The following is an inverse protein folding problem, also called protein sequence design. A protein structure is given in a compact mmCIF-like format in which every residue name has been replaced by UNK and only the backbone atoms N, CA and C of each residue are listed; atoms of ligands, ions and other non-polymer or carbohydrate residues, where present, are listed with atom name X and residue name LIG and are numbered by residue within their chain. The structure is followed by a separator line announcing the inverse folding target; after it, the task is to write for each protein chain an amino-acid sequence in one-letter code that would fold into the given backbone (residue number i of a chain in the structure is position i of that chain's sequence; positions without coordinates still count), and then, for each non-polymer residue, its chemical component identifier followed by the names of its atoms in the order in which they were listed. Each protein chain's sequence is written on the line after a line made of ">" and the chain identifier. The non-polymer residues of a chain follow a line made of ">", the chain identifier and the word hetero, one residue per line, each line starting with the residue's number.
data_IF_637711843256
#
_entry.id   IF_637711843256
#
_cell.length_a   1.000
_cell.length_b   1.000
_cell.length_c   1.000
_cell.angle_alpha   90.00
_cell.angle_beta   90.00
_cell.angle_gamma   90.00
#
_symmetry.space_group_name_H-M   'P 1'
#
loop_
_entity.id
_entity.type
_entity.pdbx_description
1 polymer ?
#
# COMPACT_ATOMS: atom_id res chain seq x y z
N UNK A 1 -19.54 -19.15 -4.63
CA UNK A 1 -18.15 -18.27 -5.24
C UNK A 1 -17.68 -17.33 -3.88
N UNK A 2 -16.57 -17.40 -3.86
CA UNK A 2 -16.63 -16.05 -2.90
C UNK A 2 -16.43 -14.80 -2.97
N UNK A 3 -17.70 -14.35 -2.44
CA UNK A 3 -17.77 -12.47 -2.67
C UNK A 3 -16.67 -11.97 -2.48
N UNK A 4 -15.63 -12.22 -2.96
CA UNK A 4 -14.37 -11.29 -2.20
C UNK A 4 -13.47 -10.49 -3.43
N UNK A 5 -13.42 -9.32 -3.31
CA UNK A 5 -12.82 -8.30 -4.76
C UNK A 5 -11.24 -8.03 -3.74
N UNK A 6 -10.33 -8.02 -5.22
CA UNK A 6 -9.15 -7.26 -4.34
C UNK A 6 -8.95 -5.63 -5.43
N UNK A 7 -8.89 -4.78 -4.24
CA UNK A 7 -8.64 -3.54 -5.26
C UNK A 7 -7.66 -3.07 -4.67
N UNK A 8 -6.38 -2.63 -5.81
CA UNK A 8 -4.93 -2.18 -5.65
C UNK A 8 -5.09 -0.63 -6.30
N UNK A 9 -4.62 0.72 -4.62
CA UNK A 9 -4.80 1.40 -5.41
C UNK A 9 -3.10 2.06 -5.27
N UNK A 10 -2.39 2.55 -5.92
CA UNK A 10 -0.99 3.26 -6.71
C UNK A 10 -0.65 4.46 -6.23
N UNK A 11 0.68 4.77 -5.65
CA UNK A 11 0.88 5.98 -5.39
C UNK A 11 0.77 7.29 -6.25
N UNK A 12 0.41 6.76 -7.68
CA UNK A 12 -0.48 7.80 -8.86
C UNK A 12 -1.58 7.78 -8.33
N UNK A 13 -2.58 7.23 -7.68
CA UNK A 13 -3.53 7.40 -7.33
C UNK A 13 -4.30 7.86 -5.76
N UNK A 14 -3.10 8.56 -4.91
CA UNK A 14 -3.24 8.75 -3.97
C UNK A 14 -1.61 10.22 -3.79
N UNK A 15 -2.77 10.93 -4.51
CA UNK A 15 -1.47 12.19 -4.33
C UNK A 15 -2.50 13.42 -3.55
N UNK A 16 -3.53 13.23 -3.90
CA UNK A 16 -4.44 14.34 -3.10
C UNK A 16 -6.21 13.94 -2.62
N UNK A 17 -6.36 15.08 -1.56
CA UNK A 17 -7.97 14.61 -1.49
C UNK A 17 -8.85 13.63 -2.23
N UNK A 18 -9.12 14.41 -3.28
CA UNK A 18 -10.06 13.95 -4.47
C UNK A 18 -9.49 12.44 -4.98
N UNK A 19 -8.54 12.23 -5.03
CA UNK A 19 -8.58 10.72 -5.24
C UNK A 19 -8.84 9.51 -3.98
N UNK A 20 -8.80 9.92 -2.45
CA UNK A 20 -8.95 9.28 -1.60
C UNK A 20 -10.99 9.08 -1.50
N UNK A 21 -11.71 10.34 -2.30
CA UNK A 21 -12.88 10.32 -2.52
C UNK A 21 -12.94 9.63 -3.75
N UNK A 22 -12.25 9.62 -4.38
CA UNK A 22 -12.47 8.32 -6.12
C UNK A 22 -12.36 7.15 -5.44
N UNK A 23 -11.55 6.68 -4.91
CA UNK A 23 -11.04 5.42 -3.50
C UNK A 23 -12.65 5.10 -3.04
N UNK A 24 -12.97 5.96 -2.59
CA UNK A 24 -14.23 5.40 -1.58
C UNK A 24 -15.26 5.42 -2.71
N UNK A 25 -15.70 5.97 -3.40
CA UNK A 25 -16.46 5.85 -4.72
C UNK A 25 -16.43 5.07 -5.36
N UNK A 26 -15.46 3.97 -5.76
CA UNK A 26 -14.95 2.59 -6.83
C UNK A 26 -16.02 1.77 -5.29
N UNK A 27 -15.36 1.78 -3.98
CA UNK A 27 -15.80 0.48 -3.14
C UNK A 27 -16.99 0.79 -3.30
N UNK A 28 -18.21 2.18 -2.76
CA UNK A 28 -19.12 1.83 -3.09
C UNK A 28 -20.34 1.80 -4.39
N UNK A 29 -19.54 1.60 -6.20
CA UNK A 29 -20.23 1.46 -7.20
C UNK A 29 -19.69 0.11 -7.18
N UNK A 30 -18.89 -0.70 -6.01
CA UNK A 30 -18.45 -2.42 -6.58
C UNK A 30 -19.98 -3.16 -6.19
N UNK A 31 -20.79 -2.88 -5.26
CA UNK A 31 -21.78 -3.65 -4.88
C UNK A 31 -20.81 -4.95 -4.10
N UNK A 32 -20.06 -4.93 -4.03
CA UNK A 32 -19.22 -6.42 -3.12
C UNK A 32 -19.78 -6.69 -1.62
N UNK A 33 -19.65 -7.31 -1.26
CA UNK A 33 -19.98 -8.00 0.43
C UNK A 33 -18.67 -7.72 1.11
N UNK A 34 -17.61 -8.29 0.38
CA UNK A 34 -16.61 -7.93 1.02
C UNK A 34 -15.02 -7.37 0.07
N UNK A 35 -14.33 -6.45 0.32
CA UNK A 35 -13.66 -5.98 -0.43
C UNK A 35 -11.95 -6.16 0.16
N UNK A 36 -10.77 -5.78 -0.35
CA UNK A 36 -9.83 -6.31 0.78
C UNK A 36 -9.39 -4.76 -0.67
N UNK A 37 -8.90 -4.07 -0.15
CA UNK A 37 -8.40 -2.68 -0.22
C UNK A 37 -6.53 -3.27 -0.19
N UNK A 38 -5.80 -3.24 -1.40
CA UNK A 38 -4.46 -2.56 -1.37
C UNK A 38 -4.26 -1.25 -1.43
N UNK A 39 -2.94 -0.41 -0.55
CA UNK A 39 -2.76 0.61 -0.78
C UNK A 39 -0.97 0.48 -0.83
N UNK A 40 -0.38 1.49 -2.15
CA UNK A 40 0.67 1.27 -1.38
C UNK A 40 1.23 2.82 -0.83
N UNK A 41 2.64 3.63 -0.67
CA UNK A 41 2.51 4.70 0.16
C UNK A 41 1.87 5.99 -0.46
N UNK A 42 1.27 7.10 -0.28
CA UNK A 42 1.05 8.46 -0.74
C UNK A 42 2.42 9.01 -2.06
N UNK A 43 1.87 9.50 -3.00
CA UNK A 43 2.56 9.68 -4.06
C UNK A 43 3.90 10.42 -3.92
N UNK A 44 4.91 10.42 -3.91
CA UNK A 44 6.11 10.65 -3.81
C UNK A 44 7.18 10.50 -2.00
N UNK A 45 6.30 9.79 -0.95
CA UNK A 45 6.61 9.96 0.11
C UNK A 45 8.00 8.37 0.62
N UNK A 46 7.67 7.52 -0.34
CA UNK A 46 8.70 6.77 -0.49
C UNK A 46 10.28 7.24 -1.00
N UNK A 47 10.05 8.05 -2.00
CA UNK A 47 11.32 8.44 -2.70
C UNK A 47 11.34 9.61 -1.47
N UNK A 48 10.67 10.00 -0.83
CA UNK A 48 11.40 11.31 0.08
C UNK A 48 11.98 10.70 1.23
N UNK A 49 11.09 9.40 1.85
CA UNK A 49 11.95 8.37 2.89
C UNK A 49 13.37 8.24 2.37
N UNK A 50 13.47 7.55 1.09
CA UNK A 50 14.80 7.00 0.55
C UNK A 50 15.46 8.28 0.31
N UNK A 51 15.46 8.97 0.39
CA UNK A 51 16.09 10.57 0.01
C UNK A 51 16.86 11.02 1.82
N UNK A 52 15.66 10.65 2.35
CA UNK A 52 15.81 11.00 3.87
C UNK A 52 17.10 10.23 4.27
N UNK A 53 16.91 8.79 4.72
CA UNK A 53 18.07 8.05 4.60
C UNK A 53 19.36 7.90 4.23
N UNK A 54 19.77 8.69 2.87
CA UNK A 54 20.47 8.73 2.65
C UNK A 54 21.63 10.33 3.13
N UNK A 55 20.85 11.34 3.71
CA UNK A 55 21.30 12.45 4.09
C UNK A 55 22.00 12.36 5.10
N UNK A 56 21.70 11.26 6.10
CA UNK A 56 22.08 11.22 7.63
C UNK A 56 22.26 12.46 8.63
N UNK A 57 21.63 13.07 8.73
CA UNK A 57 21.48 14.10 9.05
C UNK A 57 20.38 14.13 10.79
N UNK A 58 21.12 13.82 11.62
CA UNK A 58 20.00 13.66 12.75
C UNK A 58 19.24 15.02 13.45
N UNK A 59 19.63 16.46 12.96
CA UNK A 59 19.31 17.31 13.57
C UNK A 59 17.85 17.55 12.95
N UNK A 60 17.45 17.18 12.00
CA UNK A 60 16.32 17.56 10.78
C UNK A 60 15.37 16.55 10.81
N UNK A 61 15.48 15.72 11.67
CA UNK A 61 14.73 14.23 11.60
C UNK A 61 13.31 14.16 12.33
N UNK A 62 12.99 15.19 12.90
CA UNK A 62 11.54 15.46 13.84
C UNK A 62 10.99 17.05 12.41
N UNK A 63 11.64 17.63 11.73
CA UNK A 63 10.93 18.25 11.02
C UNK A 63 10.66 17.62 9.89
N UNK A 64 11.22 16.66 9.31
CA UNK A 64 11.06 15.70 7.90
C UNK A 64 10.04 14.53 8.83
N UNK A 65 9.63 14.50 9.36
CA UNK A 65 8.59 13.24 10.08
C UNK A 65 7.74 14.11 10.30
N UNK A 66 7.69 15.40 10.74
CA UNK A 66 6.28 16.31 10.98
C UNK A 66 6.00 16.78 9.42
N UNK A 67 6.67 17.04 8.28
CA UNK A 67 6.14 17.18 7.20
C UNK A 67 5.54 15.99 6.31
N UNK A 68 6.06 14.81 6.51
CA UNK A 68 4.88 13.57 6.14
C UNK A 68 4.04 13.53 6.79
N UNK A 69 3.96 13.50 8.18
CA UNK A 69 2.95 13.58 8.94
C UNK A 69 1.52 14.51 8.38
N UNK A 70 2.16 16.00 8.28
CA UNK A 70 1.62 17.21 7.95
C UNK A 70 0.79 16.62 6.47
N UNK A 71 1.48 16.57 5.23
CA UNK A 71 1.28 15.87 3.97
C UNK A 71 -0.39 14.51 4.03
N UNK A 72 0.30 13.43 4.85
CA UNK A 72 -0.87 12.58 5.07
C UNK A 72 -2.12 13.33 5.51
N UNK A 73 -2.38 14.28 6.57
CA UNK A 73 -3.31 15.01 7.17
C UNK A 73 -3.73 16.36 6.50
N UNK A 74 -3.00 16.78 5.40
CA UNK A 74 -4.08 17.62 4.40
C UNK A 74 -4.70 16.62 3.70
N UNK A 75 -4.18 15.15 3.19
CA UNK A 75 -4.78 14.45 1.75
C UNK A 75 -6.02 13.63 2.60
N UNK A 76 -6.06 13.12 4.50
CA UNK A 76 -7.13 13.40 4.47
C UNK A 76 -7.67 13.72 6.11
N UNK A 77 -8.62 14.89 5.48
CA UNK A 77 -8.37 16.19 6.97
C UNK A 77 -9.58 15.69 7.93
N UNK A 78 -10.23 14.51 7.58
CA UNK A 78 -11.05 13.74 8.47
C UNK A 78 -10.27 12.69 9.33
N UNK A 79 -8.98 12.47 9.17
CA UNK A 79 -8.10 11.53 10.07
C UNK A 79 -7.60 12.48 11.70
N UNK A 80 -8.03 12.93 11.97
CA UNK A 80 -7.78 14.00 13.10
C UNK A 80 -8.40 13.52 13.99
N UNK A 81 -9.61 13.51 13.45
CA UNK A 81 -11.14 13.35 14.38
C UNK A 81 -11.39 11.54 14.26
N UNK A 82 -11.07 10.85 13.43
CA UNK A 82 -11.14 9.41 13.72
C UNK A 82 -10.66 8.68 14.66
N UNK A 83 -11.66 7.61 15.10
CA UNK A 83 -10.88 6.62 15.61
C UNK A 83 -9.21 5.68 15.38
N UNK A 84 -9.23 5.81 14.49
CA UNK A 84 -7.87 5.36 13.58
C UNK A 84 -6.38 6.59 14.14
N UNK A 85 -6.78 7.42 14.31
CA UNK A 85 -5.53 8.29 14.48
C UNK A 85 -4.47 8.12 15.66
N UNK A 86 -4.70 7.33 16.67
CA UNK A 86 -3.77 6.58 17.45
C UNK A 86 -2.83 5.69 16.85
N UNK A 87 -3.30 4.58 15.85
CA UNK A 87 -2.75 3.84 14.64
C UNK A 87 -2.50 4.77 13.65
N UNK A 88 -2.67 5.87 13.29
CA UNK A 88 -1.78 6.32 11.90
C UNK A 88 -0.66 7.35 12.92
N UNK A 89 -0.71 7.76 14.44
CA UNK A 89 0.59 8.11 15.07
C UNK A 89 1.18 6.96 15.56
N UNK A 90 1.19 5.60 15.64
CA UNK A 90 1.83 4.46 15.80
C UNK A 90 2.68 4.74 14.37
N UNK A 91 2.56 4.63 13.49
CA UNK A 91 3.15 4.58 12.16
C UNK A 91 4.31 5.69 11.70
N UNK A 92 3.29 7.63 12.14
CA UNK A 92 4.33 8.12 12.34
C UNK A 92 5.75 8.08 13.22
N UNK A 93 5.12 7.55 14.34
CA UNK A 93 6.05 6.96 15.41
C UNK A 93 7.28 6.18 14.80
N UNK A 94 6.59 5.12 14.45
CA UNK A 94 7.68 3.92 13.80
C UNK A 94 8.64 4.42 12.77
N UNK A 95 8.47 5.79 11.93
CA UNK A 95 9.16 6.44 10.95
C UNK A 95 9.95 6.93 11.60
N UNK A 96 9.62 8.11 12.53
CA UNK A 96 10.88 8.95 13.43
C UNK A 96 11.62 8.02 14.07
N UNK A 97 11.52 6.70 15.01
CA UNK A 97 12.14 5.84 15.63
C UNK A 97 13.00 4.91 14.82
N UNK A 98 12.80 4.52 13.20
CA UNK A 98 13.66 3.60 12.21
C UNK A 98 14.50 4.75 11.99
N UNK A 99 14.67 6.24 11.68
CA UNK A 99 15.25 7.66 11.36
C UNK A 99 16.18 7.82 12.26
N UNK A 100 16.15 7.62 13.09
CA UNK A 100 17.22 7.99 14.68
C UNK A 100 17.54 6.35 14.51
N UNK A 101 16.98 5.40 14.41
CA UNK A 101 18.29 4.07 14.64
C UNK A 101 18.87 4.01 13.33
N UNK A 102 18.26 4.72 11.94
CA UNK A 102 19.10 4.40 10.80
C UNK A 102 20.64 5.17 11.25
N UNK A 103 20.13 6.41 11.76
CA UNK A 103 20.84 7.42 11.72
C UNK A 103 22.23 7.27 12.71
N UNK A 104 21.87 6.77 14.04
CA UNK A 104 23.02 5.97 14.96
C UNK A 104 23.34 4.63 14.50
N UNK A 105 22.56 3.86 13.73
CA UNK A 105 23.89 2.59 13.33
C UNK A 105 23.29 2.56 11.82
N UNK A 106 23.75 2.89 10.55
CA UNK A 106 23.30 2.41 9.28
C UNK A 106 23.13 0.78 9.07
N UNK A 107 21.84 0.69 9.09
CA UNK A 107 21.83 -1.23 8.97
C UNK A 107 20.68 -1.10 7.88
N UNK A 108 20.20 -2.28 7.18
CA UNK A 108 18.98 -2.47 5.87
C UNK A 108 17.55 -2.91 6.90
N UNK A 109 17.63 -3.13 8.70
CA UNK A 109 16.68 -3.35 8.86
C UNK A 109 16.22 -1.90 9.45
N UNK A 110 16.35 -1.52 9.27
CA UNK A 110 15.84 0.23 9.66
C UNK A 110 15.65 1.09 8.35
N UNK A 111 16.20 0.86 7.90
CA UNK A 111 16.01 1.35 6.16
C UNK A 111 14.83 0.86 6.00
N UNK A 112 14.27 -0.36 6.10
CA UNK A 112 13.06 -1.25 5.82
C UNK A 112 12.02 -0.43 6.59
N UNK A 113 12.38 -0.65 8.04
CA UNK A 113 11.43 0.05 9.16
C UNK A 113 11.13 1.17 8.04
N UNK A 114 11.88 2.13 8.31
CA UNK A 114 11.32 3.52 7.95
C UNK A 114 10.76 3.56 6.74
N UNK A 115 10.91 2.60 5.26
CA UNK A 115 10.61 2.78 4.04
C UNK A 115 8.83 2.09 4.48
N UNK A 116 8.12 1.40 5.31
CA UNK A 116 7.05 0.78 4.99
C UNK A 116 6.40 1.58 6.37
N UNK A 117 6.39 1.85 6.74
CA UNK A 117 5.92 3.49 7.48
C UNK A 117 5.18 4.34 6.46
N UNK A 118 5.38 4.65 5.14
CA UNK A 118 4.89 5.30 4.11
C UNK A 118 3.31 4.21 3.51
N UNK A 119 3.57 2.72 3.86
CA UNK A 119 2.17 2.49 3.23
C UNK A 119 1.60 2.00 4.60
N UNK A 120 2.28 1.96 5.69
CA UNK A 120 1.41 2.46 7.28
C UNK A 120 0.25 3.20 7.31
N UNK A 121 1.07 4.30 6.74
CA UNK A 121 0.24 5.74 6.85
C UNK A 121 -0.97 5.70 5.87
N UNK A 122 -0.33 5.25 4.84
CA UNK A 122 -1.23 5.71 3.13
C UNK A 122 -2.31 4.40 4.09
N UNK A 123 -2.52 3.09 4.60
CA UNK A 123 -3.27 2.60 4.73
C UNK A 123 -4.29 3.52 5.79
N UNK A 124 -4.48 3.74 6.50
CA UNK A 124 -4.87 4.38 7.53
C UNK A 124 -5.52 5.72 7.61
N UNK A 125 -4.91 6.09 6.25
CA UNK A 125 -5.84 7.83 5.78
C UNK A 125 -6.53 7.27 4.94
N UNK A 126 -6.37 6.08 3.71
CA UNK A 126 -7.73 5.30 3.15
C UNK A 126 -8.66 4.83 3.87
N UNK A 127 -7.90 4.21 5.25
CA UNK A 127 -9.58 3.59 6.23
C UNK A 127 -9.99 4.91 6.69
N UNK A 128 -9.97 6.20 7.44
CA UNK A 128 -10.40 6.60 7.75
C UNK A 128 -11.57 7.35 7.27
N UNK A 129 -10.85 7.70 5.28
CA UNK A 129 -12.32 8.17 4.68
C UNK A 129 -13.11 7.03 4.17
N UNK A 130 -12.79 5.67 4.38
CA UNK A 130 -13.90 4.78 3.92
C UNK A 130 -14.67 4.96 5.15
N UNK A 131 -14.22 5.24 6.40
CA UNK A 131 -15.29 4.94 7.63
C UNK A 131 -15.89 6.12 8.04
N UNK A 132 -15.68 7.19 7.58
CA UNK A 132 -15.96 8.74 7.35
C UNK A 132 -17.48 8.21 6.08
N UNK A 133 -16.96 7.60 5.29
CA UNK A 133 -18.24 7.00 4.17
C UNK A 133 -19.41 6.39 4.72
N UNK A 134 -19.27 6.02 5.59
CA UNK A 134 -20.43 5.05 6.52
C UNK A 134 -20.17 2.98 6.55
N UNK A 135 -18.45 3.44 6.01
CA UNK A 135 -18.30 1.84 5.48
C UNK A 135 -17.14 1.45 6.33
N UNK A 136 -17.68 0.61 6.61
CA UNK A 136 -16.97 -0.50 8.14
C UNK A 136 -15.77 -1.17 7.50
N UNK A 137 -14.66 -0.59 7.89
CA UNK A 137 -13.48 -0.92 7.36
C UNK A 137 -12.14 -1.01 8.43
N UNK A 138 -10.61 -1.19 8.63
CA UNK A 138 -9.52 -1.55 9.36
C UNK A 138 -8.27 -1.42 8.90
N UNK A 139 -7.36 -0.88 9.36
CA UNK A 139 -6.26 -0.61 8.51
C UNK A 139 -5.31 -2.09 9.21
N UNK A 140 -4.48 -2.78 7.88
CA UNK A 140 -4.33 -4.03 7.88
C UNK A 140 -2.70 -4.36 7.84
N UNK A 141 -1.64 -3.99 8.17
CA UNK A 141 -0.84 -3.96 8.16
C UNK A 141 -0.25 -5.72 8.02
N UNK A 142 0.94 -5.63 6.69
CA UNK A 142 1.19 -6.86 6.78
C UNK A 142 1.93 -7.50 7.73
N UNK A 143 2.43 -7.34 8.47
CA UNK A 143 2.93 -7.97 9.45
C UNK A 143 2.27 -8.54 10.50
N UNK A 144 1.33 -8.00 10.91
CA UNK A 144 -0.23 -8.22 11.78
C UNK A 144 -1.24 -9.37 11.20
N UNK A 145 -1.37 -9.19 9.94
CA UNK A 145 -2.80 -10.00 9.11
C UNK A 145 -1.61 -11.09 8.48
N UNK A 146 -0.04 -11.32 8.65
CA UNK A 146 0.61 -12.94 8.24
C UNK A 146 0.65 -13.02 6.93
N UNK A 147 1.27 -11.66 6.42
CA UNK A 147 2.09 -11.39 4.87
C UNK A 147 3.18 -12.18 5.20
N UNK A 148 3.72 -13.72 4.87
CA UNK A 148 5.20 -13.80 4.90
C UNK A 148 5.79 -13.63 3.50
N UNK A 149 6.97 -13.29 3.49
CA UNK A 149 7.72 -13.39 1.85
C UNK A 149 8.83 -14.15 2.07
N UNK A 150 8.95 -14.91 0.95
CA UNK A 150 10.69 -16.09 0.74
C UNK A 150 11.19 -15.17 -0.26
N UNK A 151 12.17 -15.96 -0.31
CA UNK A 151 13.34 -15.89 -1.56
C UNK A 151 12.80 -16.99 -2.78
N UNK A 152 12.08 -16.67 -3.59
CA UNK A 152 12.24 -17.99 -5.12
C UNK A 152 12.82 -17.38 -6.01
N UNK A 153 14.03 -18.22 -6.06
CA UNK A 153 14.92 -17.81 -7.28
C UNK A 153 15.56 -16.30 -7.54
N UNK A 154 16.20 -16.56 -6.23
CA UNK A 154 16.67 -14.98 -6.40
C UNK A 154 15.62 -13.63 -5.99
N UNK A 155 14.22 -13.77 -6.20
CA UNK A 155 13.61 -12.48 -6.03
C UNK A 155 12.25 -13.07 -4.88
N UNK A 156 12.49 -11.72 -4.08
CA UNK A 156 11.41 -11.25 -3.10
C UNK A 156 9.93 -11.47 -3.38
N UNK A 157 9.42 -12.58 -2.87
CA UNK A 157 7.92 -13.10 -3.68
C UNK A 157 7.32 -13.16 -2.03
N UNK A 158 5.82 -12.83 -2.41
CA UNK A 158 4.82 -13.68 -1.08
C UNK A 158 4.69 -14.84 -1.46
N UNK A 159 5.02 -15.58 -0.38
CA UNK A 159 5.34 -17.16 -0.02
C UNK A 159 3.21 -16.85 0.30
N UNK A 160 2.46 -17.72 -0.98
CA UNK A 160 1.19 -17.97 -0.69
C UNK A 160 0.70 -18.96 -0.27
N UNK A 161 1.39 -19.84 0.30
CA UNK A 161 1.22 -21.23 1.37
C UNK A 161 1.37 -20.76 2.89
N UNK A 162 2.56 -20.41 2.91
CA UNK A 162 2.18 -19.77 4.51
C UNK A 162 1.82 -18.59 4.70
N UNK A 163 1.51 -17.54 3.86
CA UNK A 163 0.83 -16.07 3.78
C UNK A 163 -0.87 -17.02 3.91
N UNK A 164 -1.39 -17.91 3.25
CA UNK A 164 -2.50 -18.92 3.10
C UNK A 164 -2.98 -19.58 4.68
N UNK A 165 -1.71 -19.72 5.48
CA UNK A 165 -2.04 -20.37 6.85
C UNK A 165 -2.30 -19.24 7.89
N UNK A 166 -1.14 -18.21 7.62
CA UNK A 166 -1.26 -17.17 8.56
C UNK A 166 -2.10 -15.98 8.76
N UNK A 167 -3.17 -15.76 7.27
CA UNK A 167 -3.46 -14.19 6.75
C UNK A 167 -4.82 -14.37 8.04
N UNK A 168 -4.53 -13.22 8.62
CA UNK A 168 -5.85 -12.99 9.41
C UNK A 168 -6.33 -11.66 9.28
N UNK A 169 -7.01 -11.48 8.03
CA UNK A 169 -7.82 -10.35 7.93
C UNK A 169 -8.61 -10.06 9.03
N UNK A 170 -8.64 -8.39 9.63
CA UNK A 170 -10.25 -7.65 10.07
C UNK A 170 -11.40 -8.22 9.37
N UNK A 171 -12.36 -8.70 10.46
CA UNK A 171 -13.18 -9.07 10.46
C UNK A 171 -14.52 -7.35 9.81
N UNK A 172 -14.20 -7.10 8.77
CA UNK A 172 -15.26 -6.00 8.16
C UNK A 172 -14.80 -5.62 6.79
N UNK A 173 -16.08 -4.84 6.52
CA UNK A 173 -16.19 -5.37 4.58
C UNK A 173 -15.41 -4.50 3.97
N UNK A 174 -14.36 -3.68 4.24
CA UNK A 174 -13.28 -2.96 3.66
C UNK A 174 -12.31 -3.30 4.82
N UNK A 175 -11.03 -4.22 4.92
CA UNK A 175 -9.93 -3.93 5.32
C UNK A 175 -8.64 -3.44 4.26
N UNK A 176 -7.87 -2.74 4.86
CA UNK A 176 -7.36 -1.82 3.90
C UNK A 176 -5.20 -2.24 4.28
N UNK A 177 -5.53 -3.17 3.03
CA UNK A 177 -3.60 -3.98 3.33
C UNK A 177 -3.21 -3.19 3.11
N UNK A 178 -1.39 -2.92 3.44
CA UNK A 178 -0.33 -2.22 2.92
C UNK A 178 0.33 -3.23 2.06
N UNK A 179 0.47 -2.68 1.15
CA UNK A 179 1.34 -3.22 0.21
C UNK A 179 3.10 -3.89 0.07
N UNK A 180 3.73 -3.78 -0.68
CA UNK A 180 4.70 -3.75 -1.08
C UNK A 180 6.24 -4.47 -0.15
N UNK A 181 5.24 -4.74 1.32
CA UNK A 181 6.58 -5.13 2.15
C UNK A 181 5.40 -6.52 2.82
N UNK A 182 6.21 -7.11 3.73
CA UNK A 182 6.33 -8.43 4.69
C UNK A 182 7.13 -8.96 5.90
N UNK A 183 6.79 -9.74 6.33
CA UNK A 183 7.35 -10.23 7.07
C UNK A 183 8.68 -11.67 6.38
N UNK A 184 9.69 -11.82 6.90
CA UNK A 184 10.35 -13.22 7.45
C UNK A 184 11.40 -13.67 7.85
N UNK A 185 11.99 -14.75 8.09
CA UNK A 185 12.93 -15.15 9.15
C UNK A 185 13.33 -14.00 10.23
N UNK A 186 13.91 -13.28 9.30
CA UNK A 186 14.90 -12.21 9.66
C UNK A 186 14.10 -10.35 10.33
N UNK A 187 13.02 -10.70 9.58
CA UNK A 187 12.27 -9.56 10.08
C UNK A 187 11.12 -8.88 8.74
N UNK A 188 10.94 -7.48 8.49
CA UNK A 188 10.36 -7.08 7.40
C UNK A 188 11.11 -7.60 6.14
N UNK A 189 10.36 -7.47 4.89
CA UNK A 189 11.54 -7.83 3.59
C UNK A 189 10.62 -6.75 2.71
N UNK A 190 11.29 -6.17 1.87
CA UNK A 190 10.63 -5.67 0.79
C UNK A 190 10.48 -6.13 -0.36
N UNK A 191 9.51 -6.19 -0.88
CA UNK A 191 8.74 -6.79 -2.47
C UNK A 191 9.88 -5.59 -3.62
N UNK A 192 10.47 -6.21 -4.81
CA UNK A 192 10.60 -5.55 -5.91
C UNK A 192 9.77 -4.38 -6.12
N UNK A 193 10.31 -3.83 -7.33
CA UNK A 193 9.48 -3.03 -8.33
C UNK A 193 8.13 -3.61 -8.39
N UNK A 194 6.58 -2.95 -8.03
CA UNK A 194 5.39 -3.12 -8.47
C UNK A 194 4.56 -4.35 -7.42
N UNK A 195 5.54 -4.29 -6.02
CA UNK A 195 5.62 -5.03 -5.05
C UNK A 195 4.15 -5.07 -4.38
N UNK A 196 3.09 -3.55 -4.20
CA UNK A 196 1.70 -3.64 -4.09
C UNK A 196 1.34 -4.32 -5.00
N UNK A 197 1.42 -4.20 -6.12
CA UNK A 197 0.54 -5.65 -6.94
C UNK A 197 0.92 -6.81 -7.13
N UNK A 198 1.84 -7.13 -7.01
CA UNK A 198 2.25 -8.35 -6.23
C UNK A 198 1.64 -8.95 -4.83
N UNK A 199 1.10 -8.08 -3.87
CA UNK A 199 0.38 -8.11 -3.04
C UNK A 199 -0.58 -8.17 -3.55
N UNK A 200 -1.35 -7.69 -4.13
CA UNK A 200 -2.86 -7.55 -4.57
C UNK A 200 -3.25 -9.03 -5.34
N UNK A 201 -2.26 -9.14 -6.02
CA UNK A 201 -2.40 -10.43 -6.82
C UNK A 201 -2.19 -12.08 -5.90
N UNK A 202 -1.29 -11.66 -4.71
CA UNK A 202 -1.23 -13.04 -3.91
C UNK A 202 -2.19 -13.04 -3.10
N UNK A 203 -2.70 -12.10 -2.42
CA UNK A 203 -3.76 -12.14 -1.97
C UNK A 203 -5.36 -12.57 -2.08
N UNK A 204 -5.76 -12.06 -3.61
CA UNK A 204 -6.82 -12.57 -4.39
C UNK A 204 -6.17 -13.81 -4.70
N UNK A 205 -5.40 -14.87 -4.95
CA UNK A 205 -4.67 -16.21 -5.08
C UNK A 205 -5.46 -16.80 -3.59
N UNK A 206 -4.93 -16.64 -2.61
CA UNK A 206 -4.82 -16.70 -0.97
C UNK A 206 -6.51 -16.91 -1.01
N UNK A 207 -6.78 -15.90 -0.74
CA UNK A 207 -8.46 -15.26 -0.66
C UNK A 207 -9.76 -16.35 -1.67
N UNK A 208 -8.99 -16.89 -2.79
CA UNK A 208 -9.67 -17.23 -4.21
C UNK A 208 -10.72 -16.15 -4.42
N UNK A 209 -10.54 -14.81 -4.81
CA UNK A 209 -11.59 -13.77 -5.06
C UNK A 209 -11.60 -14.32 -6.00
N UNK A 210 -12.65 -13.40 -6.77
CA UNK A 210 -12.97 -13.04 -7.98
C UNK A 210 -12.51 -12.63 -8.81
N UNK A 211 -11.86 -11.58 -8.48
CA UNK A 211 -10.71 -10.53 -9.39
C UNK A 211 -9.88 -9.72 -8.45
N UNK A 212 -9.27 -9.55 -9.13
CA UNK A 212 -8.02 -8.14 -8.92
C UNK A 212 -8.21 -6.95 -9.91
N UNK A 213 -8.96 -5.55 -9.32
CA UNK A 213 -8.60 -4.19 -9.91
C UNK A 213 -7.24 -3.24 -9.62
N UNK A 214 -6.32 -3.35 -10.36
CA UNK A 214 -5.41 -2.46 -9.99
C UNK A 214 -5.93 -1.11 -10.45
N UNK A 215 -5.79 0.01 -9.92
CA UNK A 215 -6.63 1.28 -9.93
C UNK A 215 -5.14 1.64 -10.37
N UNK A 216 -5.12 2.97 -11.37
CA UNK A 216 -3.79 3.44 -12.11
C UNK A 216 -4.86 4.89 -12.64
N UNK A 217 -3.59 5.86 -12.64
CA UNK A 217 -3.98 7.21 -13.23
C UNK A 217 -3.36 7.17 -15.01
N UNK A 218 -4.10 5.61 -15.35
CA UNK A 218 -3.91 5.52 -17.01
C UNK A 218 -5.48 4.89 -17.12
N UNK A 219 -6.34 4.84 -18.10
CA UNK A 219 -7.92 4.34 -18.48
C UNK A 219 -7.43 2.91 -18.66
N UNK A 220 -6.43 2.07 -18.52
CA UNK A 220 -5.99 0.50 -18.95
C UNK A 220 -4.71 0.16 -19.25
N UNK A 221 -4.73 -0.58 -20.50
CA UNK A 221 -3.74 -1.29 -21.29
C UNK A 221 -3.44 -0.80 -22.08
N UNK A 222 -2.83 0.59 -22.30
CA UNK A 222 -2.95 1.17 -23.85
C UNK A 222 -1.83 0.67 -24.73
N UNK A 223 -2.25 0.20 -26.05
CA UNK A 223 -1.16 -0.06 -26.53
C UNK A 223 0.32 0.38 -27.52
N UNK A 224 0.49 1.90 -26.90
CA UNK A 224 1.56 2.62 -26.91
C UNK A 224 1.77 3.36 -25.68
N UNK A 225 2.78 3.77 -25.36
CA UNK A 225 2.76 4.30 -23.75
C UNK A 225 2.39 5.64 -23.85
N UNK A 226 1.69 6.05 -23.01
CA UNK A 226 1.56 7.46 -22.89
C UNK A 226 1.94 8.72 -23.03
N UNK A 227 3.23 8.61 -22.13
CA UNK A 227 4.53 9.07 -22.30
C UNK A 227 5.28 9.51 -23.76
N UNK A 228 4.29 8.99 -24.57
CA UNK A 228 4.83 9.59 -26.33
C UNK A 228 4.21 10.52 -26.95
N UNK A 229 2.94 10.72 -26.04
CA UNK A 229 1.79 11.76 -26.43
C UNK A 229 1.45 11.26 -27.81
N UNK A 230 1.22 10.25 -28.46
CA UNK A 230 0.40 9.48 -29.27
C UNK A 230 -0.85 8.99 -28.76
N UNK A 231 -2.15 9.20 -29.68
CA UNK A 231 -3.43 8.87 -29.46
C UNK A 231 -2.66 7.45 -29.38
N UNK A 232 -3.09 6.46 -28.71
CA UNK A 232 -3.17 5.27 -28.38
C UNK A 232 -5.07 4.55 -27.77
N UNK A 233 -4.84 3.72 -28.39
CA UNK A 233 -6.26 2.84 -28.00
C UNK A 233 -5.84 1.64 -26.71
N UNK A 234 -7.14 1.81 -25.97
CA UNK A 234 -6.69 0.76 -25.13
C UNK A 234 -7.48 -0.52 -25.07
N UNK A 235 -6.58 -1.73 -24.61
CA UNK A 235 -6.51 -3.02 -25.05
C UNK A 235 -7.83 -3.40 -23.78
N UNK A 236 -8.77 -3.63 -23.99
CA UNK A 236 -10.11 -4.23 -23.58
C UNK A 236 -9.39 -5.33 -22.94
N UNK A 237 -9.06 -6.46 -23.57
CA UNK A 237 -8.71 -7.80 -23.27
C UNK A 237 -7.26 -8.08 -23.70
N UNK A 238 -6.26 -8.90 -22.63
CA UNK A 238 -5.22 -9.35 -22.90
C UNK A 238 -5.01 -10.79 -22.51
N UNK A 239 -4.31 -11.16 -23.01
CA UNK A 239 -4.11 -12.86 -22.08
C UNK A 239 -2.77 -12.61 -21.52
N UNK A 240 -2.81 -13.78 -19.98
CA UNK A 240 -1.51 -13.30 -19.58
C UNK A 240 -0.30 -13.02 -20.00
N UNK A 241 -0.18 -13.83 -21.39
CA UNK A 241 1.08 -14.12 -21.82
C UNK A 241 1.10 -12.81 -22.77
N UNK A 242 0.52 -12.28 -23.36
CA UNK A 242 0.25 -10.77 -23.89
C UNK A 242 0.82 -9.90 -23.06
N UNK A 243 -0.12 -10.00 -21.81
CA UNK A 243 0.25 -8.66 -20.51
C UNK A 243 1.85 -9.12 -20.30
N UNK A 244 2.18 -9.88 -20.26
CA UNK A 244 3.76 -10.24 -19.38
C UNK A 244 4.98 -9.76 -20.42
N UNK A 245 4.60 -9.74 -22.09
CA UNK A 245 5.51 -9.04 -22.93
C UNK A 245 5.90 -7.66 -22.99
N UNK A 246 4.45 -7.50 -22.36
CA UNK A 246 4.34 -5.20 -22.27
C UNK A 246 5.18 -4.41 -21.08
#
# INVERSE_FOLDING_TARGET
>A
MNNVRVFKFGGSCLKETHDIDAIVQRIMESECERIVVVVSALHGVTDRILERLERNERETIDAFVASIEMFHLEISTSLVNSHHYPIFLQAVEGLSDSLYAHCDNPNEKFRTEALISGERMSSVVVTSAITEAGIDSAPAWAEDIGIEIKIDKGVTVIDIEETGKQLNLPNVKVPVVTGWYGKNDFGFALLARGGSDLTATSLSSVLSASDVTIWRDVPGVLALAPRWSIPSRNLPYLSYTEAQEL
#
